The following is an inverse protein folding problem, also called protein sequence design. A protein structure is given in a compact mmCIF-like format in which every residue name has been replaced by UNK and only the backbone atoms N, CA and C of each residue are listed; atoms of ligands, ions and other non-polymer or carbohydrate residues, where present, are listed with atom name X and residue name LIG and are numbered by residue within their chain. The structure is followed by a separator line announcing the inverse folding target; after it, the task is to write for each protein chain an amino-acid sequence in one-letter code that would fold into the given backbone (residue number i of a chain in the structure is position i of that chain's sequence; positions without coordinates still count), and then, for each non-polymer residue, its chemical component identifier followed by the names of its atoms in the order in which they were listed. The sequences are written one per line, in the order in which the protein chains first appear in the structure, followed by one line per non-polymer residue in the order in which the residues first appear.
data_IF_922970755950
#
_entry.id   IF_922970755950
#
_cell.length_a   1.000
_cell.length_b   1.000
_cell.length_c   1.000
_cell.angle_alpha   90.00
_cell.angle_beta   90.00
_cell.angle_gamma   90.00
#
_symmetry.space_group_name_H-M   'P 1'
#
loop_
_entity.id
_entity.type
_entity.pdbx_description
1 polymer ?
#
# COMPACT_ATOMS: atom_id res chain seq x y z
N UNK A 1 4.32 17.25 35.01
CA UNK A 1 6.10 17.40 34.63
C UNK A 1 6.91 16.86 34.01
N UNK A 2 6.31 15.56 33.29
CA UNK A 2 7.45 14.45 32.98
C UNK A 2 7.23 14.05 31.48
N UNK A 3 6.11 14.67 30.75
CA UNK A 3 5.81 14.12 29.73
C UNK A 3 6.37 15.03 28.49
N UNK A 4 6.71 16.37 28.54
CA UNK A 4 7.58 17.07 27.40
C UNK A 4 8.30 16.62 26.87
N UNK A 5 9.43 15.97 28.52
CA UNK A 5 10.67 15.45 27.31
C UNK A 5 10.71 14.14 26.34
N UNK A 6 10.13 13.14 26.84
CA UNK A 6 9.75 12.40 25.99
C UNK A 6 9.30 12.93 24.27
N UNK A 7 8.28 13.99 24.30
CA UNK A 7 7.82 14.11 23.10
C UNK A 7 9.28 14.78 21.94
N UNK A 8 9.82 15.88 22.68
CA UNK A 8 10.98 16.23 22.01
C UNK A 8 12.38 15.38 21.61
N UNK A 9 12.20 14.61 22.46
CA UNK A 9 13.15 13.45 21.82
C UNK A 9 12.74 12.07 20.89
N UNK A 10 11.76 11.84 21.02
CA UNK A 10 10.75 11.02 19.77
C UNK A 10 10.47 12.13 18.60
N UNK A 11 10.30 13.12 18.63
CA UNK A 11 10.53 13.65 17.28
C UNK A 11 11.64 14.32 16.79
N UNK A 12 12.92 14.48 17.82
CA UNK A 12 13.92 14.59 16.53
C UNK A 12 14.65 13.39 16.54
N UNK A 13 14.30 11.90 17.21
CA UNK A 13 14.73 10.82 16.75
C UNK A 13 13.95 10.74 15.59
N UNK A 14 12.72 11.11 15.39
CA UNK A 14 11.70 10.96 13.88
C UNK A 14 12.93 11.66 12.98
N UNK A 15 13.02 12.89 12.89
CA UNK A 15 13.53 13.45 11.79
C UNK A 15 14.86 13.03 11.55
N UNK A 16 15.68 12.97 12.73
CA UNK A 16 17.11 12.41 11.95
C UNK A 16 16.86 10.67 11.29
N UNK A 17 15.82 9.77 12.15
CA UNK A 17 15.78 9.30 11.39
C UNK A 17 15.44 8.67 9.75
N UNK A 18 14.48 9.33 9.36
CA UNK A 18 13.67 9.50 8.09
C UNK A 18 15.02 10.03 7.30
N UNK A 19 15.37 11.58 7.86
CA UNK A 19 16.40 12.01 7.27
C UNK A 19 17.88 10.60 6.66
N UNK A 20 18.38 10.04 7.54
CA UNK A 20 19.00 9.11 6.80
C UNK A 20 18.35 7.97 6.09
N UNK A 21 17.22 7.68 6.29
CA UNK A 21 16.38 7.03 5.39
C UNK A 21 16.31 7.87 3.89
N UNK A 22 16.23 8.68 3.73
CA UNK A 22 16.23 9.16 2.29
C UNK A 22 17.45 9.12 1.88
N UNK A 23 18.46 9.72 2.37
CA UNK A 23 19.85 10.04 2.45
C UNK A 23 20.72 8.80 1.90
N UNK A 24 20.33 7.36 2.71
CA UNK A 24 21.19 6.69 2.69
C UNK A 24 20.23 5.31 1.97
N UNK A 25 19.07 5.38 1.95
CA UNK A 25 18.41 4.02 1.96
C UNK A 25 17.69 4.07 0.78
N UNK A 26 18.26 3.60 -0.58
CA UNK A 26 18.02 3.66 -2.16
C UNK A 26 16.57 2.53 -2.25
N UNK A 27 16.37 1.44 -1.39
CA UNK A 27 15.22 1.29 -1.39
C UNK A 27 13.94 1.88 -0.56
N UNK A 28 14.29 2.58 0.54
CA UNK A 28 12.92 3.74 1.09
C UNK A 28 12.68 4.43 -0.09
N UNK A 29 14.08 5.19 -0.66
CA UNK A 29 13.62 6.21 -1.90
C UNK A 29 12.84 5.86 -2.82
N UNK A 30 13.28 4.07 -3.21
CA UNK A 30 12.06 3.72 -4.22
C UNK A 30 10.50 3.73 -3.55
N UNK A 31 10.94 2.88 -3.00
CA UNK A 31 9.13 2.82 -2.07
C UNK A 31 8.67 4.07 -1.76
N UNK A 32 9.30 5.45 -1.62
CA UNK A 32 8.86 6.22 -1.30
C UNK A 32 8.29 6.81 -2.87
N UNK A 33 9.41 6.82 -3.73
CA UNK A 33 8.79 7.04 -4.99
C UNK A 33 7.67 6.38 -5.41
N UNK A 34 7.00 4.91 -5.37
CA UNK A 34 6.67 4.12 -6.19
C UNK A 34 5.04 4.75 -5.40
N UNK A 35 5.15 5.15 -4.43
CA UNK A 35 3.84 5.80 -3.47
C UNK A 35 3.65 6.71 -4.37
N UNK A 36 4.38 8.08 -4.52
CA UNK A 36 4.27 9.48 -4.72
C UNK A 36 3.90 9.45 -6.25
N UNK A 37 4.62 8.75 -7.01
CA UNK A 37 3.83 8.79 -8.33
C UNK A 37 3.01 8.04 -8.60
N UNK A 38 1.90 7.29 -7.61
CA UNK A 38 1.17 6.42 -7.92
C UNK A 38 0.26 7.33 -7.43
N UNK A 39 0.04 8.22 -6.39
CA UNK A 39 -0.89 9.51 -6.18
C UNK A 39 -1.09 10.49 -6.88
N UNK A 40 0.21 10.97 -7.14
CA UNK A 40 0.53 11.82 -8.07
C UNK A 40 -0.35 12.23 -9.58
N UNK A 41 0.06 10.48 -10.25
CA UNK A 41 -0.61 9.94 -11.18
C UNK A 41 -2.25 10.29 -11.24
N UNK A 42 -2.83 9.67 -9.60
CA UNK A 42 -4.38 9.50 -10.05
C UNK A 42 -4.88 10.51 -9.37
N UNK A 43 -4.32 11.67 -9.39
CA UNK A 43 -4.62 13.47 -8.78
C UNK A 43 -4.45 14.41 -9.90
N UNK A 44 -3.22 13.74 -10.78
CA UNK A 44 -3.20 14.44 -11.75
C UNK A 44 -4.39 14.49 -12.77
N UNK A 45 -4.87 13.72 -12.89
CA UNK A 45 -6.04 13.91 -13.88
C UNK A 45 -7.19 15.01 -13.79
N UNK A 46 -6.92 15.48 -12.72
CA UNK A 46 -8.35 16.81 -12.16
C UNK A 46 -7.53 17.78 -12.41
N UNK A 47 -6.04 17.76 -12.42
CA UNK A 47 -5.27 19.38 -12.32
C UNK A 47 -5.20 19.71 -13.73
N UNK A 48 -5.42 21.31 -13.71
CA UNK A 48 -4.80 22.11 -15.25
C UNK A 48 -3.65 22.13 -14.88
N UNK A 49 -3.38 22.20 -16.15
CA UNK A 49 -2.09 22.36 -16.94
C UNK A 49 -1.13 23.24 -16.42
N UNK A 50 -2.16 24.49 -16.09
CA UNK A 50 -0.98 25.56 -15.82
C UNK A 50 -1.05 25.66 -13.83
N UNK A 51 -1.35 25.03 -13.71
CA UNK A 51 -1.60 24.93 -12.07
C UNK A 51 -0.31 23.71 -11.76
N UNK A 52 0.33 22.55 -12.53
CA UNK A 52 0.75 21.10 -12.44
C UNK A 52 1.83 21.47 -11.54
N UNK A 53 2.88 22.27 -12.24
CA UNK A 53 4.03 22.36 -11.09
C UNK A 53 4.03 23.25 -9.71
N UNK A 54 2.54 24.05 -9.82
CA UNK A 54 2.60 24.36 -8.22
C UNK A 54 1.76 23.23 -7.65
N UNK A 55 1.40 22.00 -8.04
CA UNK A 55 0.66 21.40 -7.63
C UNK A 55 1.45 19.80 -6.75
N UNK A 56 2.07 19.84 -8.10
CA UNK A 56 3.40 18.87 -7.96
C UNK A 56 4.38 19.04 -6.81
N UNK A 57 5.34 20.59 -6.44
CA UNK A 57 5.76 21.19 -5.74
C UNK A 57 4.86 20.63 -4.23
N UNK A 58 3.27 21.26 -4.39
CA UNK A 58 2.81 21.04 -2.44
C UNK A 58 2.67 19.50 -2.41
N UNK A 59 2.08 18.54 -3.69
CA UNK A 59 1.83 17.42 -3.03
C UNK A 59 3.14 16.84 -2.71
N UNK A 60 3.92 16.88 -3.17
CA UNK A 60 5.50 16.30 -2.40
C UNK A 60 6.12 16.37 -1.30
N UNK A 61 5.58 18.42 -0.90
CA UNK A 61 6.13 18.15 0.38
C UNK A 61 5.00 17.64 0.89
N UNK A 62 3.83 17.84 0.96
CA UNK A 62 2.53 17.52 1.67
C UNK A 62 2.66 15.84 2.00
N UNK A 63 3.15 15.02 0.93
CA UNK A 63 3.79 13.78 1.18
C UNK A 63 4.49 13.13 2.03
N UNK A 64 6.27 14.32 1.98
CA UNK A 64 6.86 13.73 2.99
C UNK A 64 6.47 14.18 4.77
N UNK A 65 5.69 15.50 4.37
CA UNK A 65 4.84 16.56 5.95
C UNK A 65 4.30 14.51 6.44
N UNK A 66 3.31 13.96 5.77
CA UNK A 66 2.39 13.37 6.33
C UNK A 66 3.28 12.04 6.39
N UNK A 67 3.90 11.42 5.74
CA UNK A 67 4.61 10.46 5.82
C UNK A 67 5.36 10.75 7.20
N UNK A 68 6.15 11.42 7.36
CA UNK A 68 6.85 11.69 8.58
C UNK A 68 5.85 11.95 9.79
N UNK A 69 4.30 12.69 9.52
CA UNK A 69 3.42 12.23 10.90
C UNK A 69 2.67 10.91 11.10
N UNK A 70 2.49 10.05 9.78
CA UNK A 70 2.58 8.55 9.96
C UNK A 70 3.57 7.84 10.83
N UNK A 71 4.82 8.01 10.71
CA UNK A 71 6.14 7.79 11.58
C UNK A 71 5.88 8.06 12.91
N UNK A 72 5.98 9.08 12.91
CA UNK A 72 5.79 9.71 14.37
C UNK A 72 4.29 9.50 15.46
N UNK A 73 3.15 9.30 14.79
CA UNK A 73 2.16 8.87 15.24
C UNK A 73 2.28 7.34 16.07
N UNK A 74 2.81 6.78 15.41
CA UNK A 74 3.25 5.09 15.78
C UNK A 74 4.50 4.97 16.81
N UNK A 75 5.27 5.66 16.61
CA UNK A 75 6.38 6.30 17.15
C UNK A 75 6.02 6.39 19.05
N UNK A 76 4.77 7.02 19.15
CA UNK A 76 3.97 7.64 20.65
C UNK A 76 3.34 6.45 20.18
N UNK A 77 3.11 5.60 19.70
CA UNK A 77 2.02 4.43 20.16
C UNK A 77 2.66 3.36 20.36
N UNK A 78 3.84 2.94 20.05
CA UNK A 78 4.97 1.97 20.36
C UNK A 78 5.52 2.01 21.69
N UNK A 79 5.93 3.80 22.35
CA UNK A 79 6.45 3.82 23.26
C UNK A 79 5.54 3.72 24.33
N UNK A 80 4.00 3.75 24.54
CA UNK A 80 3.50 3.74 25.56
C UNK A 80 3.04 2.10 25.55
N UNK A 81 3.73 1.88 27.05
CA UNK A 81 4.02 0.77 27.29
C UNK A 81 2.53 -0.36 27.63
N UNK A 82 1.04 0.64 27.42
CA UNK A 82 0.17 -0.37 26.77
C UNK A 82 -0.48 -0.87 25.63
N UNK A 83 0.04 0.29 24.93
CA UNK A 83 0.26 -0.26 23.08
C UNK A 83 0.95 -0.89 22.82
N UNK A 84 2.34 -1.25 23.33
CA UNK A 84 3.37 -2.24 22.75
C UNK A 84 2.63 -3.31 21.85
N UNK A 85 3.45 -3.28 20.50
CA UNK A 85 2.84 -4.57 19.48
C UNK A 85 4.05 -5.60 20.14
N UNK A 86 3.26 -6.80 20.53
CA UNK A 86 3.85 -7.87 21.00
C UNK A 86 4.99 -8.58 19.62
N UNK A 87 6.17 -8.88 19.96
CA UNK A 87 6.77 -9.62 19.24
C UNK A 87 6.65 -10.55 17.84
N UNK A 88 5.72 -11.37 18.70
CA UNK A 88 4.38 -12.11 18.02
C UNK A 88 4.47 -11.58 16.53
N UNK A 89 3.45 -9.96 16.63
CA UNK A 89 2.57 -9.63 15.76
C UNK A 89 4.02 -9.17 14.66
N UNK A 90 4.94 -8.12 15.17
CA UNK A 90 5.95 -7.70 14.51
C UNK A 90 6.60 -8.69 13.48
N UNK A 91 6.84 -10.50 14.34
CA UNK A 91 6.89 -11.42 13.27
C UNK A 91 6.31 -11.81 12.16
N UNK A 92 5.14 -11.01 12.11
CA UNK A 92 4.25 -11.36 10.53
C UNK A 92 4.74 -10.86 9.13
N UNK A 93 4.30 -11.75 8.57
CA UNK A 93 5.01 -11.03 7.00
C UNK A 93 4.36 -9.31 6.67
N UNK A 94 5.41 -8.63 5.90
CA UNK A 94 5.02 -7.25 5.45
C UNK A 94 3.86 -7.21 5.13
N UNK A 95 3.20 -7.49 4.46
CA UNK A 95 1.92 -7.72 3.52
C UNK A 95 0.76 -7.34 4.58
N UNK A 96 0.65 -8.52 5.37
CA UNK A 96 -0.22 -8.72 6.84
C UNK A 96 -0.01 -7.62 7.50
N UNK A 97 1.37 -7.13 8.04
CA UNK A 97 1.84 -5.90 8.75
C UNK A 97 0.60 -4.82 7.98
N UNK A 98 1.23 -3.95 7.02
CA UNK A 98 0.74 -3.53 5.72
C UNK A 98 -0.91 -3.61 5.87
N UNK A 99 -1.79 -4.54 5.80
CA UNK A 99 -3.18 -4.24 5.91
C UNK A 99 -3.75 -4.17 7.53
N UNK A 100 -2.77 -4.21 8.37
CA UNK A 100 -3.68 -4.39 9.86
C UNK A 100 -2.78 -2.29 10.28
N UNK A 101 -2.30 -1.81 9.72
CA UNK A 101 -1.75 -0.50 9.92
C UNK A 101 -3.15 0.17 9.57
N UNK A 102 -3.53 0.51 8.98
CA UNK A 102 -4.95 1.28 9.25
C UNK A 102 -6.01 1.56 10.39
N UNK A 103 -5.99 0.15 10.76
CA UNK A 103 -6.79 -0.09 12.03
C UNK A 103 -5.87 0.62 12.99
N UNK A 104 -4.49 0.29 13.60
CA UNK A 104 -3.54 0.83 14.31
C UNK A 104 -3.57 2.34 14.15
N UNK A 105 -3.47 3.17 13.17
CA UNK A 105 -3.63 4.55 13.13
C UNK A 105 -4.99 4.69 13.64
N UNK A 106 -6.14 4.36 13.16
CA UNK A 106 -7.23 4.44 13.77
C UNK A 106 -7.40 4.67 15.35
N UNK A 107 -6.97 3.50 15.98
CA UNK A 107 -7.16 3.14 16.92
C UNK A 107 -6.39 4.20 18.02
N UNK A 108 -4.91 4.73 17.44
CA UNK A 108 -4.14 5.33 17.88
C UNK A 108 -4.83 7.10 18.41
N UNK A 109 -5.15 7.62 17.24
CA UNK A 109 -6.09 9.02 17.02
C UNK A 109 -7.34 8.89 17.26
N UNK A 110 -7.78 7.90 18.38
CA UNK A 110 -9.08 7.63 18.31
C UNK A 110 -10.62 8.12 18.19
N UNK A 111 -11.19 9.37 18.67
CA UNK A 111 -12.49 10.09 18.34
C UNK A 111 -11.77 11.46 17.46
N UNK A 112 -10.44 11.74 17.45
CA UNK A 112 -9.65 12.75 16.63
C UNK A 112 -9.00 12.78 15.49
N UNK A 113 -9.52 11.50 14.87
CA UNK A 113 -8.68 10.67 13.47
C UNK A 113 -8.50 12.00 13.09
N UNK A 114 -9.46 12.55 12.34
CA UNK A 114 -9.09 13.72 10.93
C UNK A 114 -8.51 14.93 11.65
N UNK A 115 -8.60 15.02 12.73
CA UNK A 115 -7.89 16.46 13.23
C UNK A 115 -5.68 15.95 13.40
N UNK A 116 -6.01 15.36 13.70
CA UNK A 116 -4.55 13.89 14.44
C UNK A 116 -3.81 13.85 12.77
N UNK A 117 -4.41 13.37 12.07
CA UNK A 117 -3.69 12.63 10.71
C UNK A 117 -2.72 13.70 9.72
N UNK A 118 -3.43 14.90 9.78
CA UNK A 118 -3.58 15.93 8.75
C UNK A 118 -2.01 16.82 9.16
N UNK A 119 -0.87 16.85 8.13
CA UNK A 119 0.16 17.64 8.88
C UNK A 119 -0.43 19.12 7.91
N UNK A 120 0.16 20.06 8.23
CA UNK A 120 -0.12 21.96 7.98
C UNK A 120 -0.17 21.71 6.57
N UNK A 121 0.96 21.19 5.86
CA UNK A 121 1.52 21.18 4.41
C UNK A 121 0.34 20.47 4.29
N UNK A 122 -0.54 19.43 4.22
CA UNK A 122 -1.38 18.74 3.62
C UNK A 122 -3.01 19.30 3.54
N UNK A 123 -3.15 19.77 5.24
CA UNK A 123 -3.93 20.57 4.85
C UNK A 123 -4.12 22.05 3.68
N UNK A 124 -3.01 22.64 3.95
CA UNK A 124 -3.08 23.86 3.00
C UNK A 124 -2.90 23.34 1.53
N UNK A 125 -2.01 22.05 1.05
CA UNK A 125 -3.02 21.28 0.20
C UNK A 125 -4.28 21.40 -0.62
N UNK A 126 -4.50 20.56 0.46
CA UNK A 126 -6.47 20.41 0.60
C UNK A 126 -6.89 21.98 0.18
N UNK A 127 -6.50 22.74 1.08
CA UNK A 127 -7.35 24.20 1.05
C UNK A 127 -7.17 24.90 -0.57
N UNK A 128 -6.02 25.00 -0.81
CA UNK A 128 -5.35 25.23 -2.31
C UNK A 128 -6.20 24.61 -3.08
N UNK A 129 -6.59 23.03 -3.27
CA UNK A 129 -7.08 22.41 -4.06
C UNK A 129 -8.81 22.53 -4.06
N UNK A 130 -9.66 22.86 -3.00
CA UNK A 130 -11.12 22.85 -3.17
C UNK A 130 -11.38 23.92 -3.37
N UNK A 131 -10.00 24.87 -3.55
CA UNK A 131 -10.89 26.48 -4.03
C UNK A 131 -10.65 26.65 -5.44
N UNK A 132 -10.08 25.28 -6.07
CA UNK A 132 -10.04 25.44 -7.50
C UNK A 132 -10.74 24.09 -8.42
N UNK A 133 -10.65 22.95 -7.67
CA UNK A 133 -11.39 21.89 -8.35
C UNK A 133 -12.23 21.21 -7.69
N UNK A 134 -13.13 20.81 -8.29
CA UNK A 134 -14.87 19.82 -7.45
C UNK A 134 -14.21 18.44 -7.21
N UNK A 135 -14.88 17.95 -6.08
CA UNK A 135 -14.65 16.76 -6.02
C UNK A 135 -13.11 16.24 -5.49
N UNK A 136 -11.99 16.81 -5.48
CA UNK A 136 -10.69 16.49 -5.05
C UNK A 136 -10.41 16.31 -3.87
N UNK A 137 -11.78 16.71 -2.83
CA UNK A 137 -11.76 16.67 -1.15
C UNK A 137 -11.50 15.73 -0.40
N UNK A 138 -11.89 14.36 -0.89
CA UNK A 138 -12.47 12.94 -0.50
C UNK A 138 -10.96 12.63 -0.75
N UNK A 139 -10.85 12.62 -1.94
CA UNK A 139 -9.41 11.93 -3.05
C UNK A 139 -8.20 12.47 -2.02
N UNK A 140 -7.76 13.43 -1.59
CA UNK A 140 -7.29 14.41 -1.00
C UNK A 140 -6.80 13.91 0.27
N UNK A 141 -8.29 13.71 1.22
CA UNK A 141 -8.21 13.07 2.29
C UNK A 141 -7.61 11.51 2.70
N UNK A 142 -8.11 10.85 1.55
CA UNK A 142 -7.55 9.58 1.57
C UNK A 142 -6.46 9.31 1.02
N UNK A 143 -5.76 9.96 0.20
CA UNK A 143 -4.51 9.93 -0.18
C UNK A 143 -3.60 10.69 0.93
N UNK A 144 -4.05 11.34 1.92
CA UNK A 144 -3.42 11.71 3.20
C UNK A 144 -3.49 10.68 4.28
N UNK A 145 -4.20 10.38 4.44
CA UNK A 145 -4.20 8.81 5.25
C UNK A 145 -3.54 7.59 4.65
N UNK A 146 -3.49 7.32 3.76
CA UNK A 146 -3.01 6.18 2.95
C UNK A 146 -1.49 6.64 3.15
N UNK A 147 -0.95 7.76 2.92
CA UNK A 147 0.77 8.12 3.41
C UNK A 147 1.09 7.74 4.77
N UNK A 148 0.22 8.73 5.38
CA UNK A 148 0.09 8.44 6.92
C UNK A 148 0.77 6.92 7.48
N UNK A 149 -0.56 5.71 6.51
CA UNK A 149 -0.37 4.59 7.17
C UNK A 149 0.88 4.24 6.14
N UNK A 150 1.76 4.50 5.08
CA UNK A 150 2.69 4.42 4.84
C UNK A 150 4.00 4.63 5.40
N UNK A 151 4.21 5.89 6.14
CA UNK A 151 4.52 6.36 7.24
C UNK A 151 4.97 5.45 8.77
N UNK A 152 3.81 4.73 9.33
CA UNK A 152 3.72 4.24 10.00
C UNK A 152 4.29 3.08 9.64
N UNK A 153 3.75 2.37 8.42
CA UNK A 153 4.66 1.09 8.30
C UNK A 153 6.16 1.02 8.32
N UNK A 154 7.22 2.26 8.18
CA UNK A 154 8.54 2.26 8.23
C UNK A 154 8.68 2.56 9.19
N UNK A 155 7.99 3.04 10.53
CA UNK A 155 8.18 3.21 11.65
C UNK A 155 7.72 1.60 12.26
N UNK A 156 7.15 1.15 11.94
CA UNK A 156 7.13 -0.69 12.84
C UNK A 156 8.17 -1.60 11.94
N UNK A 157 8.54 -1.36 10.30
CA UNK A 157 9.71 -2.42 10.12
C UNK A 157 10.95 -1.87 11.25
N UNK A 158 11.35 -0.69 11.32
CA UNK A 158 12.18 -0.17 11.91
C UNK A 158 12.77 -0.44 13.52
N UNK A 159 11.13 -0.81 14.11
CA UNK A 159 11.08 -1.15 15.64
C UNK A 159 11.45 -2.58 15.38
N UNK A 160 11.25 -3.59 14.47
CA UNK A 160 11.11 -4.79 14.28
C UNK A 160 13.18 -5.06 13.99
N UNK A 161 13.46 -4.60 12.99
CA UNK A 161 14.82 -4.26 13.26
C UNK A 161 15.49 -4.07 14.14
N UNK A 162 14.94 -2.94 14.93
CA UNK A 162 15.55 -2.35 15.92
C UNK A 162 15.83 -3.45 17.18
N UNK A 163 14.51 -4.43 17.29
CA UNK A 163 14.13 -5.61 18.39
C UNK A 163 15.26 -6.88 17.53
N UNK A 164 16.04 -6.93 16.35
CA UNK A 164 16.29 -7.95 15.79
C UNK A 164 15.72 -9.12 15.43
N UNK A 165 14.24 -8.68 15.10
CA UNK A 165 13.26 -9.56 14.70
C UNK A 165 13.14 -10.07 12.97
N UNK A 166 13.29 -11.34 12.92
CA UNK A 166 13.94 -11.71 11.73
C UNK A 166 12.42 -11.67 11.35
N UNK A 167 13.09 -11.44 9.65
CA UNK A 167 11.51 -11.65 8.61
C UNK A 167 10.74 -13.35 8.66
N UNK A 168 9.64 -13.39 8.63
CA UNK A 168 9.47 -14.63 7.91
C UNK A 168 10.28 -15.48 7.06
N UNK A 169 10.28 -16.75 7.20
CA UNK A 169 10.34 -17.32 5.43
C UNK A 169 9.37 -18.09 5.25
N UNK A 170 9.66 -17.52 3.79
CA UNK A 170 8.02 -17.96 2.70
C UNK A 170 8.11 -19.31 3.38
N UNK A 171 7.18 -19.72 3.23
CA UNK A 171 6.76 -21.49 3.62
C UNK A 171 6.35 -22.15 2.30
N UNK A 172 5.37 -20.94 1.82
CA UNK A 172 4.96 -21.83 0.12
C UNK A 172 5.01 -20.22 -0.77
N UNK A 173 5.82 -20.83 -1.76
CA UNK A 173 6.04 -20.13 -2.84
C UNK A 173 5.05 -20.30 -3.84
N UNK A 174 4.76 -19.29 -4.20
CA UNK A 174 3.81 -19.07 -6.08
C UNK A 174 4.12 -18.39 -6.93
N UNK A 175 3.67 -18.83 -7.78
CA UNK A 175 4.41 -17.89 -9.71
C UNK A 175 4.30 -16.99 -9.24
N UNK A 176 2.61 -15.58 -8.62
CA UNK A 176 2.89 -14.76 -8.89
C UNK A 176 2.92 -13.70 -7.45
N UNK A 177 2.93 -14.37 -6.22
CA UNK A 177 3.64 -14.25 -5.07
C UNK A 177 3.61 -15.44 -3.78
N UNK A 178 3.66 -15.31 -2.63
CA UNK A 178 4.05 -16.12 -1.66
C UNK A 178 2.91 -15.99 -1.07
N UNK A 179 2.22 -17.46 -0.91
CA UNK A 179 0.86 -17.88 -0.46
C UNK A 179 0.52 -17.52 1.19
N UNK A 180 1.64 -17.51 1.92
CA UNK A 180 1.78 -17.11 3.46
C UNK A 180 1.81 -15.39 3.70
N UNK A 181 2.11 -14.91 2.41
CA UNK A 181 1.76 -13.16 2.71
C UNK A 181 0.66 -12.39 1.67
N UNK A 182 0.51 -10.96 2.14
CA UNK A 182 -0.32 -10.52 1.12
C UNK A 182 0.46 -9.42 0.15
N UNK A 183 0.58 -9.76 -0.70
CA UNK A 183 1.39 -9.18 -2.28
C UNK A 183 0.52 -7.44 -2.44
N UNK A 184 1.04 -6.67 -1.77
CA UNK A 184 0.91 -5.34 -2.38
C UNK A 184 0.92 -4.84 -3.92
N UNK A 185 0.65 -4.57 -4.78
CA UNK A 185 0.76 -4.31 -6.25
C UNK A 185 0.50 -2.49 -6.60
N UNK A 186 -0.35 -2.20 -6.12
CA UNK A 186 -0.36 -0.80 -5.78
C UNK A 186 -0.28 -0.15 -4.51
N UNK A 187 -0.06 0.96 -3.92
CA UNK A 187 -0.19 1.59 -2.70
C UNK A 187 -1.94 1.08 -2.11
N UNK A 188 -2.81 0.97 -2.99
CA UNK A 188 -4.47 0.66 -2.70
C UNK A 188 -4.49 -0.77 -2.98
N UNK A 189 -3.95 -1.55 -3.33
CA UNK A 189 -4.19 -3.03 -4.13
C UNK A 189 -3.35 -4.31 -3.67
N UNK A 190 -3.75 -5.10 -3.14
CA UNK A 190 -2.97 -6.44 -2.91
C UNK A 190 -3.67 -7.50 -3.08
N UNK A 191 -2.73 -8.72 -3.71
CA UNK A 191 -3.57 -10.45 -3.46
C UNK A 191 -3.17 -10.80 -2.38
N UNK A 192 -4.68 -11.63 -2.10
CA UNK A 192 -4.23 -12.78 -0.93
C UNK A 192 -4.60 -14.17 -2.06
N UNK A 193 -4.11 -14.95 -1.54
CA UNK A 193 -3.63 -16.24 -2.53
C UNK A 193 -5.07 -16.84 -1.62
N UNK A 194 -5.83 -17.65 -2.49
CA UNK A 194 -7.40 -18.26 -2.03
C UNK A 194 -6.70 -19.64 -2.54
N UNK A 195 -6.39 -20.29 -4.06
CA UNK A 195 -6.14 -21.17 -4.05
C UNK A 195 -4.54 -21.78 -4.44
N UNK A 196 -3.76 -22.92 -4.36
CA UNK A 196 -2.87 -23.70 -4.67
C UNK A 196 -3.25 -24.64 -5.20
N UNK A 197 -2.88 -25.45 -6.47
CA UNK A 197 -2.33 -26.83 -6.68
C UNK A 197 -1.16 -26.60 -7.80
N UNK A 198 -0.81 -27.61 -8.00
CA UNK A 198 0.66 -27.56 -9.02
C UNK A 198 0.18 -26.92 -10.31
N UNK A 199 -1.17 -26.89 -10.82
CA UNK A 199 -1.16 -26.64 -12.59
C UNK A 199 -1.73 -25.14 -12.07
N UNK A 200 -2.87 -25.00 -11.16
CA UNK A 200 -3.35 -24.01 -10.80
C UNK A 200 -3.12 -22.46 -9.40
N UNK A 201 -3.02 -21.62 -9.97
CA UNK A 201 -3.26 -20.01 -8.81
C UNK A 201 -4.59 -19.47 -8.71
N UNK A 202 -5.14 -19.31 -8.03
CA UNK A 202 -6.01 -18.36 -7.55
C UNK A 202 -5.79 -17.47 -6.45
N UNK A 203 -5.91 -16.09 -6.80
CA UNK A 203 -6.08 -15.08 -6.35
C UNK A 203 -6.81 -13.73 -6.02
N UNK A 204 -7.34 -13.30 -4.41
CA UNK A 204 -8.46 -12.36 -5.15
C UNK A 204 -7.27 -10.88 -4.74
N UNK A 205 -7.78 -10.53 -5.50
CA UNK A 205 -7.61 -8.79 -5.97
C UNK A 205 -8.27 -7.87 -4.70
N UNK A 206 -8.00 -7.24 -3.55
CA UNK A 206 -8.45 -6.72 -2.89
C UNK A 206 -7.97 -5.07 -2.49
N UNK A 207 -9.20 -4.12 -1.87
CA UNK A 207 -8.75 -3.12 -1.78
C UNK A 207 -8.10 -2.68 0.00
N UNK A 208 -7.01 -2.20 -0.25
CA UNK A 208 -6.39 -1.92 1.31
C UNK A 208 -7.58 -1.53 1.97
N UNK A 209 -7.26 -1.82 3.30
CA UNK A 209 -8.15 -1.54 4.43
C UNK A 209 -8.19 -0.19 5.11
N UNK A 210 -7.49 0.72 4.37
CA UNK A 210 -7.10 2.24 4.22
C UNK A 210 -8.34 2.69 3.42
N UNK A 211 -8.92 2.30 2.96
CA UNK A 211 -10.35 2.03 1.96
C UNK A 211 -11.35 1.68 2.72
N UNK A 212 -12.07 2.69 3.19
CA UNK A 212 -13.25 2.24 3.79
C UNK A 212 -14.30 1.52 3.16
N UNK A 213 -14.34 0.48 2.52
CA UNK A 213 -14.93 -0.06 1.47
C UNK A 213 -15.81 -1.07 2.39
N UNK A 214 -17.42 -1.24 1.72
CA UNK A 214 -17.71 -2.88 2.35
C UNK A 214 -17.35 -3.63 1.90
N UNK A 215 -17.71 -3.89 0.77
CA UNK A 215 -16.80 -5.14 0.11
C UNK A 215 -15.48 -4.60 -0.41
N UNK A 216 -13.57 -5.70 0.25
CA UNK A 216 -12.82 -5.31 0.10
C UNK A 216 -12.69 -6.42 -1.38
N UNK A 217 -13.64 -6.75 -2.55
CA UNK A 217 -13.01 -7.42 -2.97
C UNK A 217 -12.97 -6.34 -4.10
N UNK A 218 -11.49 -6.17 -5.19
CA UNK A 218 -11.26 -5.58 -6.04
C UNK A 218 -10.85 -6.06 -7.59
N UNK A 219 -10.53 -7.41 -7.15
CA UNK A 219 -11.06 -8.42 -8.66
C UNK A 219 -10.41 -9.53 -8.57
N UNK A 220 -10.06 -10.91 -9.34
CA UNK A 220 -9.74 -11.92 -9.08
C UNK A 220 -8.73 -12.77 -10.36
N UNK A 221 -7.59 -13.08 -9.77
CA UNK A 221 -6.83 -13.50 -11.22
C UNK A 221 -6.57 -14.91 -10.83
N UNK A 222 -6.93 -15.89 -12.18
CA UNK A 222 -6.47 -17.16 -12.15
C UNK A 222 -5.66 -17.85 -12.99
N UNK A 223 -3.94 -17.77 -12.17
CA UNK A 223 -3.22 -18.17 -12.95
C UNK A 223 -3.17 -20.14 -13.28
N UNK A 224 -3.13 -20.78 -14.65
CA UNK A 224 -3.10 -22.16 -15.26
C UNK A 224 -2.11 -22.16 -15.90
N UNK A 225 -1.21 -22.66 -15.58
CA UNK A 225 -0.31 -23.84 -15.97
C UNK A 225 -0.19 -24.98 -17.17
N UNK A 226 -0.25 -24.74 -18.54
CA UNK A 226 -0.75 -25.67 -19.42
C UNK A 226 0.46 -26.36 -19.72
N UNK A 227 1.03 -27.56 -19.26
CA UNK A 227 1.72 -28.87 -19.52
C UNK A 227 1.41 -28.90 -21.30
N UNK A 228 2.52 -28.53 -21.55
CA UNK A 228 2.77 -28.90 -23.63
C UNK A 228 4.02 -30.05 -23.71
N UNK A 229 4.08 -30.94 -24.79
CA UNK A 229 4.86 -31.53 -25.36
C UNK A 229 6.50 -30.96 -24.85
N UNK A 230 6.69 -30.15 -25.60
CA UNK A 230 7.85 -29.01 -25.51
C UNK A 230 8.27 -28.13 -24.32
N UNK A 231 6.93 -27.12 -24.51
CA UNK A 231 7.40 -26.34 -23.04
C UNK A 231 5.96 -26.05 -22.74
N UNK A 232 5.79 -25.54 -21.62
CA UNK A 232 4.85 -24.74 -20.63
C UNK A 232 4.07 -23.98 -21.09
N UNK A 233 3.08 -23.58 -21.22
CA UNK A 233 2.16 -22.66 -21.15
C UNK A 233 1.14 -21.72 -20.14
N UNK A 234 0.77 -20.79 -20.06
CA UNK A 234 0.50 -20.50 -18.91
C UNK A 234 -0.90 -19.28 -19.30
N UNK A 235 -1.85 -19.90 -19.11
CA UNK A 235 -3.02 -18.61 -19.25
C UNK A 235 -3.60 -17.65 -17.87
N UNK A 236 -3.40 -16.62 -18.05
CA UNK A 236 -3.36 -16.10 -17.25
C UNK A 236 -4.75 -14.75 -17.31
N UNK A 237 -6.07 -14.94 -16.47
CA UNK A 237 -7.12 -14.76 -16.32
C UNK A 237 -7.56 -13.45 -15.09
N UNK A 238 -7.53 -12.24 -15.67
CA UNK A 238 -7.86 -11.22 -14.99
C UNK A 238 -9.29 -10.39 -14.86
N UNK A 239 -9.94 -10.51 -13.79
CA UNK A 239 -11.17 -9.82 -13.79
C UNK A 239 -11.06 -8.44 -12.62
N UNK A 240 -11.01 -7.87 -13.01
CA UNK A 240 -11.07 -6.24 -12.30
C UNK A 240 -12.60 -5.54 -12.14
N UNK A 241 -12.77 -5.28 -10.95
CA UNK A 241 -13.93 -4.59 -10.89
C UNK A 241 -13.93 -2.85 -12.01
N UNK A 242 -14.80 -2.48 -12.34
CA UNK A 242 -15.12 -1.02 -12.80
C UNK A 242 -14.72 -0.16 -12.22
N UNK A 243 -14.84 -0.06 -11.03
CA UNK A 243 -14.53 1.12 -9.70
C UNK A 243 -13.21 1.21 -9.96
N UNK A 244 -12.10 0.60 -10.05
CA UNK A 244 -10.70 0.72 -10.31
C UNK A 244 -10.71 1.78 -11.46
N UNK A 245 -10.08 2.83 -11.60
CA UNK A 245 -9.49 3.84 -12.82
C UNK A 245 -8.85 2.91 -14.13
N UNK A 246 -9.32 3.39 -14.86
CA UNK A 246 -8.56 2.70 -16.33
C UNK A 246 -7.09 2.28 -16.36
N UNK A 247 -6.59 3.52 -16.38
CA UNK A 247 -4.90 3.87 -16.08
C UNK A 247 -4.70 2.63 -14.83
N UNK A 248 -5.37 2.73 -13.29
CA UNK A 248 -4.81 1.85 -12.77
C UNK A 248 -5.12 0.01 -13.26
N UNK A 249 -6.25 -0.27 -13.98
CA UNK A 249 -6.22 -1.57 -14.38
C UNK A 249 -5.42 -1.59 -15.25
N UNK A 250 -4.69 -1.12 -16.45
CA UNK A 250 -3.63 -0.90 -16.90
C UNK A 250 -2.47 -1.32 -16.09
N UNK A 251 -2.45 -0.99 -15.21
CA UNK A 251 -0.75 -1.01 -14.30
C UNK A 251 -0.87 -2.12 -13.46
N UNK A 252 -2.20 -2.33 -13.25
CA UNK A 252 -2.34 -3.88 -12.37
C UNK A 252 -1.87 -4.63 -13.58
N UNK A 253 -2.63 -4.69 -14.45
CA UNK A 253 -2.04 -5.93 -15.45
C UNK A 253 -0.54 -6.10 -16.16
N UNK A 254 0.40 -5.07 -15.83
CA UNK A 254 1.29 -4.70 -16.19
C UNK A 254 2.47 -5.21 -15.48
N UNK A 255 1.82 -4.66 -14.01
CA UNK A 255 2.82 -5.08 -12.91
C UNK A 255 2.81 -6.57 -12.24
N UNK A 256 1.17 -6.90 -12.99
CA UNK A 256 1.18 -8.79 -13.01
C UNK A 256 2.22 -9.91 -13.79
N UNK A 257 1.88 -9.46 -15.08
CA UNK A 257 2.93 -9.68 -16.22
C UNK A 257 4.10 -9.47 -15.55
N UNK A 258 4.75 -8.94 -15.70
CA UNK A 258 6.13 -8.12 -15.08
C UNK A 258 6.02 -9.27 -13.94
N UNK A 259 6.03 -9.26 -12.77
CA UNK A 259 5.88 -10.21 -11.68
C UNK A 259 5.99 -11.63 -12.46
N UNK A 260 4.94 -12.29 -13.26
CA UNK A 260 4.76 -13.76 -13.58
C UNK A 260 6.26 -13.81 -14.59
N UNK A 261 6.88 -12.70 -15.72
CA UNK A 261 7.96 -12.64 -16.38
C UNK A 261 9.31 -13.17 -15.07
N UNK A 262 9.40 -12.06 -14.66
CA UNK A 262 10.80 -11.92 -14.20
C UNK A 262 10.90 -12.79 -12.76
N UNK A 263 9.80 -13.15 -12.28
CA UNK A 263 9.87 -14.36 -11.05
C UNK A 263 10.57 -15.03 -11.20
N UNK A 264 9.92 -15.96 -12.53
CA UNK A 264 9.83 -17.27 -12.91
C UNK A 264 10.77 -17.69 -14.01
N UNK A 265 10.99 -16.45 -14.95
CA UNK A 265 11.80 -16.88 -16.23
C UNK A 265 11.21 -16.95 -17.53
N UNK A 266 10.05 -16.64 -17.39
CA UNK A 266 8.83 -17.08 -18.30
C UNK A 266 8.78 -15.98 -19.92
N UNK A 267 8.69 -16.28 -20.67
CA UNK A 267 8.56 -15.65 -21.93
C UNK A 267 7.53 -15.28 -21.98
N UNK A 268 7.29 -13.97 -22.54
CA UNK A 268 6.07 -13.52 -22.76
C UNK A 268 4.83 -13.71 -24.24
N UNK A 269 5.60 -14.38 -24.99
CA UNK A 269 4.91 -15.44 -25.76
C UNK A 269 4.65 -16.78 -25.45
N UNK A 270 5.32 -17.28 -24.10
CA UNK A 270 4.31 -18.45 -23.54
C UNK A 270 2.76 -18.18 -22.67
N UNK A 271 2.76 -16.78 -22.29
CA UNK A 271 1.94 -16.50 -21.45
C UNK A 271 0.02 -15.88 -22.82
N UNK A 272 -1.07 -16.70 -22.17
CA UNK A 272 -2.20 -16.09 -22.91
C UNK A 272 -2.77 -15.18 -21.71
N UNK A 273 -3.11 -13.92 -22.18
CA UNK A 273 -4.00 -13.15 -21.22
C UNK A 273 -5.33 -12.91 -21.49
N UNK A 274 -6.11 -13.00 -20.82
CA UNK A 274 -7.41 -12.99 -20.71
C UNK A 274 -7.86 -11.72 -19.75
N UNK A 275 -8.73 -10.54 -19.91
CA UNK A 275 -8.71 -9.74 -19.31
C UNK A 275 -10.43 -9.20 -19.11
N UNK A 276 -10.99 -8.92 -18.21
CA UNK A 276 -12.52 -8.59 -18.59
C UNK A 276 -12.43 -7.27 -17.20
N UNK A 277 -13.30 -6.33 -17.34
CA UNK A 277 -13.59 -5.35 -16.38
C UNK A 277 -14.86 -6.01 -16.22
N UNK A 278 -15.45 -6.13 -14.53
CA UNK A 278 -16.84 -6.96 -14.25
C UNK A 278 -17.01 -5.35 -13.44
N UNK A 279 -18.92 -5.55 -13.48
CA UNK A 279 -19.64 -4.86 -13.29
C UNK A 279 -19.04 -4.77 -11.01
N UNK A 280 -19.79 -5.51 -10.40
CA UNK A 280 -19.73 -6.44 -9.39
C UNK A 280 -19.38 -7.71 -9.63
N UNK A 281 -18.80 -8.35 -7.97
CA UNK A 281 -18.07 -9.66 -7.53
C UNK A 281 -19.57 -9.86 -6.11
N UNK A 282 -19.94 -11.31 -6.26
CA UNK A 282 -20.61 -11.52 -5.19
C UNK A 282 -20.24 -13.04 -4.47
N UNK A 283 -20.15 -13.03 -3.51
CA UNK A 283 -19.90 -14.00 -2.88
C UNK A 283 -20.95 -14.49 -2.49
N UNK A 284 -20.93 -15.42 -2.52
CA UNK A 284 -22.75 -16.66 -2.20
C UNK A 284 -21.95 -17.91 -1.11
N UNK A 285 -22.06 -17.40 -0.08
CA UNK A 285 -21.84 -18.12 1.27
C UNK A 285 -23.62 -19.03 1.36
N UNK A 286 -22.83 -20.58 1.36
CA UNK A 286 -23.77 -21.83 1.91
C UNK A 286 -23.48 -21.93 2.88
N UNK A 287 -24.86 -21.89 3.86
CA UNK A 287 -24.79 -22.31 5.53
C UNK A 287 -25.32 -24.02 5.46
#
# INVERSE_FOLDING_TARGET
MIETANKEDLFTYTEKKLSSHFQNSGEFNRFFKVMYDYYSNKLNVFIKVEDKEVYESKLFQSAKSQFFNGYYIVREFLADENTNLPDEWLSQPEGFITEEIPGIIKSAAGNNFEEVILSEDMHNLILWAVTRYEDLHALLKQTAFDIVCLGAKQAILDERDNKGIPKPQTAIPGLLGDFDDFMFLTPQHYFQAEVKTDETEIWSLNWWSSLAKEDSKAGEVTLIKIPGENNVQYALNLYLTKEIDEHERERILALLLMTLMDKNDIPRNDIMVRFAVVEDFYILVQE
#
